data_IF_324357305278
#
_entry.id   IF_324357305278
#
_cell.length_a   1.000
_cell.length_b   1.000
_cell.length_c   1.000
_cell.angle_alpha   90.00
_cell.angle_beta   90.00
_cell.angle_gamma   90.00
#
_symmetry.space_group_name_H-M   'P 1'
#
loop_
_entity.id
_entity.type
_entity.pdbx_description
1 polymer ?
#
# COMPACT_ATOMS: atom_id res chain seq x y z
N UNK A 1 -10.21 -7.33 -13.42
CA UNK A 1 -10.57 -6.23 -12.68
C UNK A 1 -10.20 -6.26 -11.83
N UNK A 2 -9.48 -4.47 -11.22
CA UNK A 2 -9.11 -4.45 -10.14
C UNK A 2 -9.27 -4.83 -9.06
N UNK A 3 -8.34 -5.13 -8.41
CA UNK A 3 -8.66 -5.72 -6.10
C UNK A 3 -8.44 -4.66 -5.39
N UNK A 4 -9.01 -3.99 -4.78
CA UNK A 4 -8.59 -3.18 -3.42
C UNK A 4 -7.63 -3.83 -2.53
N UNK A 5 -6.59 -3.45 -2.19
CA UNK A 5 -5.24 -3.61 -1.57
C UNK A 5 -5.45 -2.84 -0.08
N UNK A 6 -5.44 -4.31 0.74
CA UNK A 6 -5.57 -3.15 2.58
C UNK A 6 -4.49 -4.09 2.66
N UNK A 7 -3.48 -3.04 3.95
CA UNK A 7 -2.31 -3.68 4.56
C UNK A 7 -2.56 -2.96 6.22
N UNK A 8 -3.07 -3.98 7.12
CA UNK A 8 -2.89 -3.63 8.27
C UNK A 8 -1.69 -4.49 9.35
N UNK A 9 -1.50 -3.23 9.81
CA UNK A 9 -0.65 -3.45 11.00
C UNK A 9 -0.64 -4.11 11.87
N UNK A 10 -0.28 -5.27 12.77
CA UNK A 10 -1.26 -5.63 13.86
C UNK A 10 0.03 -5.89 14.98
N UNK A 11 -0.35 -5.97 16.01
CA UNK A 11 0.14 -6.22 16.99
C UNK A 11 0.52 -8.01 17.58
N UNK A 12 -0.97 -9.02 17.13
CA UNK A 12 -0.94 -10.70 17.58
C UNK A 12 -1.74 -11.10 15.93
N UNK A 13 -0.71 -11.29 15.41
CA UNK A 13 -0.85 -11.82 14.71
C UNK A 13 -1.83 -12.94 14.39
N UNK A 14 -1.42 -14.12 15.18
CA UNK A 14 -2.60 -14.98 15.72
C UNK A 14 -3.96 -14.82 15.47
N UNK A 15 -4.30 -13.86 16.81
CA UNK A 15 -5.38 -13.16 17.07
C UNK A 15 -5.86 -12.92 15.93
N UNK A 16 -5.40 -11.66 15.41
CA UNK A 16 -5.62 -11.33 13.71
C UNK A 16 -6.63 -12.04 13.33
N UNK A 17 -5.44 -13.32 12.67
CA UNK A 17 -5.99 -14.51 11.31
C UNK A 17 -7.43 -14.92 12.16
N UNK A 18 -7.61 -15.16 13.38
CA UNK A 18 -8.68 -15.80 14.10
C UNK A 18 -9.62 -14.69 13.68
N UNK A 19 -9.20 -13.46 13.69
CA UNK A 19 -10.48 -12.37 13.66
C UNK A 19 -11.19 -12.62 12.10
N UNK A 20 -10.27 -12.35 11.33
CA UNK A 20 -10.03 -12.30 9.81
C UNK A 20 -10.63 -13.48 8.88
N UNK A 21 -10.48 -14.22 9.27
CA UNK A 21 -10.80 -15.95 8.82
C UNK A 21 -12.12 -15.47 9.41
N UNK A 22 -12.58 -15.56 10.39
CA UNK A 22 -13.95 -15.83 10.81
C UNK A 22 -15.20 -14.61 10.31
N UNK A 23 -14.24 -13.35 10.11
CA UNK A 23 -15.11 -12.14 8.92
C UNK A 23 -15.48 -12.70 7.97
N UNK A 24 -13.65 -13.25 7.37
CA UNK A 24 -14.65 -13.71 5.75
C UNK A 24 -14.64 -14.91 5.37
N UNK A 25 -15.13 -15.29 6.57
CA UNK A 25 -15.28 -16.55 6.25
C UNK A 25 -14.55 -17.87 5.58
N UNK A 26 -12.97 -17.61 5.04
CA UNK A 26 -12.53 -17.87 4.77
C UNK A 26 -10.56 -18.18 5.13
N UNK A 27 -10.09 -18.83 5.13
CA UNK A 27 -8.26 -18.79 5.24
C UNK A 27 -7.52 -18.17 4.49
N UNK A 28 -6.28 -17.71 5.31
CA UNK A 28 -4.87 -17.04 4.50
C UNK A 28 -4.88 -17.88 3.11
N UNK A 29 -4.99 -17.21 2.26
CA UNK A 29 -4.09 -17.67 1.06
C UNK A 29 -2.86 -17.72 0.87
N UNK A 30 -1.83 -16.86 1.75
CA UNK A 30 -0.59 -16.92 1.84
C UNK A 30 -0.54 -16.60 3.55
N UNK A 31 -0.04 -17.73 4.03
CA UNK A 31 0.43 -17.56 5.81
C UNK A 31 1.91 -17.76 5.82
N UNK A 32 2.51 -16.88 6.38
CA UNK A 32 3.81 -16.71 7.46
C UNK A 32 4.22 -16.49 8.52
N UNK A 33 5.30 -16.56 9.57
CA UNK A 33 5.14 -16.09 10.87
C UNK A 33 5.62 -15.42 11.02
N UNK A 34 5.35 -13.82 10.40
CA UNK A 34 5.10 -12.63 10.81
C UNK A 34 3.80 -12.10 9.61
N UNK A 35 3.33 -12.75 8.46
CA UNK A 35 2.45 -12.18 7.66
C UNK A 35 1.22 -12.70 6.96
N UNK A 36 0.12 -12.45 6.93
CA UNK A 36 -1.01 -13.59 6.73
C UNK A 36 -1.92 -12.97 5.38
N UNK A 37 -2.07 -12.82 4.30
CA UNK A 37 -2.81 -12.49 2.99
C UNK A 37 -4.29 -13.36 3.22
N UNK A 38 -5.16 -12.93 2.69
CA UNK A 38 -6.88 -13.51 2.49
C UNK A 38 -6.78 -12.59 0.61
N UNK A 39 -6.95 -13.28 -0.42
CA UNK A 39 -7.37 -13.26 -1.74
C UNK A 39 -9.12 -13.60 -1.98
N UNK A 40 -9.74 -12.11 -1.67
CA UNK A 40 -11.57 -13.07 -1.44
C UNK A 40 -11.66 -12.17 -3.25
N UNK A 41 -13.19 -12.81 -3.61
CA UNK A 41 -13.78 -12.76 -5.19
C UNK A 41 -14.80 -11.60 -4.36
N UNK A 42 -15.29 -11.63 -3.20
CA UNK A 42 -16.73 -11.07 -2.64
C UNK A 42 -16.40 -10.70 -1.33
N UNK A 43 -16.23 -9.38 -0.80
CA UNK A 43 -15.98 -8.25 -1.92
C UNK A 43 -14.53 -8.36 -2.43
N UNK A 44 -14.57 -8.06 -3.71
CA UNK A 44 -12.91 -8.11 -5.03
C UNK A 44 -11.55 -7.69 -4.33
N UNK A 45 -11.27 -8.20 -2.85
CA UNK A 45 -10.05 -7.73 -2.26
C UNK A 45 -8.82 -8.84 -1.71
N UNK A 46 -7.76 -8.21 -2.19
CA UNK A 46 -6.17 -8.48 -1.64
C UNK A 46 -6.31 -7.88 0.24
N UNK A 47 -6.18 -8.36 1.05
CA UNK A 47 -6.28 -8.27 2.37
C UNK A 47 -4.53 -8.95 3.28
N UNK A 48 -4.43 -7.84 3.92
CA UNK A 48 -3.39 -8.43 4.16
C UNK A 48 -3.00 -7.64 5.73
N UNK A 49 -2.06 -8.44 6.33
CA UNK A 49 -2.32 -8.44 7.48
C UNK A 49 -0.19 -8.30 8.13
N UNK A 50 0.28 -7.79 9.08
CA UNK A 50 1.63 -8.08 9.73
C UNK A 50 2.43 -7.66 10.82
N UNK A 51 2.81 -8.14 11.59
CA UNK A 51 3.65 -8.03 12.64
C UNK A 51 4.79 -7.58 13.18
N UNK A 52 4.98 -6.39 11.87
CA UNK A 52 6.37 -5.99 11.74
C UNK A 52 7.05 -4.87 12.63
N UNK A 53 6.58 -4.66 13.68
CA UNK A 53 7.03 -3.53 14.26
C UNK A 53 6.87 -2.30 13.78
N UNK A 54 5.35 -1.95 13.07
CA UNK A 54 5.00 -0.98 12.58
C UNK A 54 4.12 -0.57 13.77
N UNK A 55 3.69 0.64 13.55
CA UNK A 55 2.42 1.16 15.01
C UNK A 55 1.05 0.20 14.24
N UNK A 56 0.06 -0.36 15.53
CA UNK A 56 -0.60 -1.41 14.39
C UNK A 56 -2.22 -0.25 14.06
N UNK A 57 -2.56 -1.14 12.96
CA UNK A 57 -3.51 0.26 12.76
C UNK A 57 -3.38 -0.22 11.15
N UNK A 58 -4.39 1.02 10.08
CA UNK A 58 -3.92 1.25 9.08
C UNK A 58 -2.73 1.51 8.32
N UNK A 59 -1.95 0.59 7.66
CA UNK A 59 -0.27 0.73 7.18
C UNK A 59 -0.52 1.90 6.18
N UNK A 60 -1.12 0.55 5.25
CA UNK A 60 -1.11 1.39 3.53
C UNK A 60 -2.51 1.02 3.05
N UNK A 61 -3.21 1.60 1.48
CA UNK A 61 -4.16 1.11 0.53
C UNK A 61 -3.08 0.91 -0.60
N UNK A 62 -3.94 0.10 -1.24
CA UNK A 62 -3.73 0.41 -2.92
C UNK A 62 -4.72 -0.43 -4.19
N UNK A 63 -4.03 -0.47 -5.06
CA UNK A 63 -4.88 -1.28 -6.23
C UNK A 63 -3.82 -2.53 -6.80
N UNK A 64 -4.38 -3.21 -6.52
CA UNK A 64 -3.90 -4.67 -7.24
C UNK A 64 -4.39 -4.59 -8.70
N UNK A 65 -3.54 -4.37 -9.99
CA UNK A 65 -4.05 -4.59 -11.14
C UNK A 65 -3.69 -6.37 -11.75
N UNK A 66 -4.36 -6.29 -12.77
CA UNK A 66 -4.48 -7.68 -13.67
C UNK A 66 -2.74 -7.50 -14.93
N UNK A 67 -2.17 -6.25 -14.79
CA UNK A 67 -1.38 -6.06 -16.13
C UNK A 67 -0.26 -4.55 -15.69
N UNK A 68 0.60 -5.02 -16.88
CA UNK A 68 1.14 -3.64 -16.54
C UNK A 68 0.79 -2.79 -17.51
N UNK A 69 -0.22 -2.78 -18.26
CA UNK A 69 -0.34 -1.67 -18.91
C UNK A 69 -1.71 -0.64 -18.07
N UNK A 70 -2.61 -1.80 -17.13
CA UNK A 70 -3.11 -0.98 -16.19
C UNK A 70 -2.80 -0.63 -14.99
N UNK A 71 -1.37 -1.24 -14.67
CA UNK A 71 -0.66 0.15 -13.74
C UNK A 71 -0.10 1.01 -14.07
N UNK A 72 0.48 1.32 -15.83
CA UNK A 72 0.58 2.20 -16.14
C UNK A 72 -0.26 3.53 -16.02
N UNK A 73 -1.90 2.85 -16.70
CA UNK A 73 -2.49 3.60 -16.73
C UNK A 73 -2.90 4.52 -14.93
N UNK A 74 -3.16 3.75 -13.94
CA UNK A 74 -3.12 4.48 -12.98
C UNK A 74 -2.25 5.37 -12.61
N UNK A 75 -0.42 5.07 -12.63
CA UNK A 75 0.58 6.01 -12.90
C UNK A 75 0.54 7.34 -13.65
N UNK A 76 -0.25 7.31 -15.09
CA UNK A 76 -0.29 8.36 -16.20
C UNK A 76 -1.13 9.18 -14.73
N UNK A 77 -2.37 8.76 -14.62
CA UNK A 77 -3.80 9.43 -14.00
C UNK A 77 -3.04 10.42 -12.48
N UNK A 78 -1.86 9.92 -11.81
CA UNK A 78 -1.51 10.57 -10.80
C UNK A 78 -0.22 11.72 -11.32
N UNK A 79 0.17 11.18 -12.37
CA UNK A 79 1.28 12.18 -12.99
C UNK A 79 0.38 13.24 -13.70
N UNK A 80 -0.13 12.99 -14.12
CA UNK A 80 -1.41 14.08 -15.08
C UNK A 80 -1.84 15.21 -14.03
N UNK A 81 -2.42 14.69 -13.37
CA UNK A 81 -2.80 15.47 -11.48
C UNK A 81 -1.73 16.40 -10.84
N UNK A 82 -0.22 16.12 -11.64
CA UNK A 82 0.71 16.42 -10.57
C UNK A 82 0.90 15.99 -9.34
N UNK A 83 0.61 14.62 -9.09
CA UNK A 83 0.28 14.26 -7.70
C UNK A 83 1.90 13.81 -7.33
N UNK A 84 2.77 13.47 -6.09
CA UNK A 84 3.85 12.40 -5.43
C UNK A 84 3.89 10.60 -6.09
N UNK A 85 4.70 10.97 -6.72
CA UNK A 85 4.65 9.39 -7.68
C UNK A 85 6.33 8.86 -7.18
N UNK A 86 6.35 7.60 -6.07
CA UNK A 86 7.94 7.08 -6.03
C UNK A 86 7.43 5.42 -7.05
N UNK A 87 8.26 5.41 -7.75
CA UNK A 87 8.46 4.05 -8.26
C UNK A 87 9.10 3.18 -8.08
N UNK A 88 8.94 1.79 -7.95
CA UNK A 88 9.37 0.08 -7.12
C UNK A 88 9.60 -0.38 -8.36
N UNK A 89 10.23 -0.26 -8.87
CA UNK A 89 10.29 -1.42 -10.27
C UNK A 89 10.89 -2.95 -9.79
N UNK A 90 10.20 -4.03 -10.36
CA UNK A 90 11.06 -5.48 -9.64
C UNK A 90 10.86 -5.50 -8.22
N UNK A 91 10.49 -4.64 -7.52
CA UNK A 91 10.59 -5.29 -5.88
C UNK A 91 10.12 -6.19 -5.63
N UNK A 92 10.92 -6.87 -4.58
CA UNK A 92 10.73 -7.89 -3.84
C UNK A 92 9.96 -7.26 -2.61
N UNK A 93 8.65 -7.89 -2.84
CA UNK A 93 7.67 -7.14 -1.70
C UNK A 93 6.73 -8.35 -0.82
N UNK A 94 6.63 -8.73 0.33
CA UNK A 94 5.74 -9.58 0.72
C UNK A 94 5.32 -10.75 0.39
N UNK A 95 6.55 -11.61 -0.14
CA UNK A 95 6.87 -12.69 -0.78
C UNK A 95 5.96 -12.64 -1.80
N UNK A 96 6.32 -11.67 -2.89
CA UNK A 96 5.77 -11.51 -4.39
C UNK A 96 6.82 -10.15 -4.85
N UNK A 97 7.18 -10.60 -5.92
CA UNK A 97 7.83 -9.83 -7.34
C UNK A 97 6.96 -9.15 -7.69
N UNK A 98 7.15 -7.85 -7.82
CA UNK A 98 5.82 -6.93 -8.19
C UNK A 98 6.65 -5.43 -8.94
N UNK A 99 5.57 -5.33 -9.49
CA UNK A 99 6.40 -3.79 -10.08
C UNK A 99 5.15 -2.67 -9.30
N UNK A 100 5.29 -1.48 -8.50
CA UNK A 100 4.76 -0.89 -7.58
C UNK A 100 4.73 0.58 -8.14
N UNK A 101 3.70 1.45 -7.92
CA UNK A 101 3.57 2.88 -7.42
C UNK A 101 2.89 3.25 -6.41
N UNK A 102 4.20 4.19 -5.77
CA UNK A 102 3.57 5.06 -4.40
C UNK A 102 3.19 6.24 -4.57
N UNK A 103 2.09 6.63 -4.05
CA UNK A 103 1.45 7.92 -3.34
C UNK A 103 1.22 7.56 -2.12
N UNK A 104 0.62 9.37 -1.97
CA UNK A 104 0.46 9.45 -0.65
C UNK A 104 -0.53 10.52 -0.41
N UNK A 105 -2.20 10.53 0.43
CA UNK A 105 -3.19 11.29 -0.14
C UNK A 105 -3.38 12.14 0.79
N UNK A 106 -3.78 13.12 0.50
CA UNK A 106 -3.90 14.45 1.35
C UNK A 106 -4.24 14.02 2.87
N UNK A 107 -4.75 12.97 3.66
CA UNK A 107 -4.63 12.55 4.86
C UNK A 107 -3.62 12.08 5.47
N UNK A 108 -2.41 11.89 4.52
CA UNK A 108 -1.27 11.18 5.00
C UNK A 108 -1.36 9.48 4.86
N UNK A 109 -2.56 8.83 4.47
CA UNK A 109 -1.98 7.63 3.89
C UNK A 109 -1.90 6.82 2.87
N UNK A 110 -0.90 6.40 2.84
CA UNK A 110 0.17 5.91 2.12
C UNK A 110 -1.10 4.83 1.04
N UNK A 111 -0.75 4.97 -0.05
CA UNK A 111 -1.43 3.96 -1.59
C UNK A 111 -0.26 3.74 -2.50
N UNK A 112 -0.45 2.48 -2.52
CA UNK A 112 0.37 1.86 -3.39
C UNK A 112 -0.80 1.29 -4.72
N UNK A 113 0.07 1.45 -6.17
CA UNK A 113 -0.66 0.48 -7.01
C UNK A 113 0.35 -0.80 -7.70
N UNK A 114 0.05 -1.56 -7.70
CA UNK A 114 0.77 -2.38 -8.35
C UNK A 114 0.24 -3.85 -8.78
N UNK A 115 1.32 -4.38 -9.90
CA UNK A 115 1.06 -5.78 -10.54
C UNK A 115 2.24 -6.95 -10.05
N UNK A 116 1.74 -8.00 -9.50
CA UNK A 116 2.22 -9.12 -8.95
C UNK A 116 2.52 -10.25 -10.48
N UNK A 117 4.10 -10.13 -10.21
CA UNK A 117 4.71 -10.97 -11.31
C UNK A 117 4.61 -12.56 -10.64
N UNK A 118 5.23 -12.44 -9.68
CA UNK A 118 5.74 -14.32 -9.00
C UNK A 118 5.47 -14.19 -7.92
N UNK A 119 5.52 -15.31 -7.47
CA UNK A 119 5.93 -15.49 -5.28
C UNK A 119 7.33 -15.89 -5.29
N UNK A 120 7.62 -15.63 -4.38
CA UNK A 120 9.56 -15.76 -3.86
C UNK A 120 9.19 -16.09 -2.50
N UNK A 121 10.20 -16.59 -1.75
CA UNK A 121 10.02 -17.37 -0.62
C UNK A 121 11.12 -16.64 0.49
N UNK A 122 10.87 -14.81 0.33
CA UNK A 122 11.22 -14.18 1.27
C UNK A 122 10.63 -12.97 0.95
N UNK A 123 9.97 -12.28 2.31
CA UNK A 123 9.38 -10.99 2.48
C UNK A 123 10.90 -10.20 2.53
N UNK A 124 10.36 -9.38 1.24
CA UNK A 124 11.10 -8.02 0.65
C UNK A 124 10.51 -6.68 1.17
N UNK A 125 11.56 -5.83 1.14
CA UNK A 125 10.98 -4.32 1.87
C UNK A 125 10.11 -4.10 0.84
N UNK A 126 8.83 -3.73 1.98
CA UNK A 126 7.40 -2.81 1.57
C UNK A 126 7.55 -1.45 2.08
N UNK A 127 8.57 -0.91 2.46
CA UNK A 127 8.80 0.32 2.70
C UNK A 127 8.28 1.28 1.59
N UNK A 128 7.22 2.24 2.10
CA UNK A 128 6.68 3.44 1.12
C UNK A 128 8.46 4.33 1.09
N UNK A 129 8.95 4.64 -0.17
CA UNK A 129 10.03 5.47 0.01
C UNK A 129 9.17 6.79 0.18
N UNK A 130 10.13 7.17 0.95
CA UNK A 130 9.72 8.35 1.76
C UNK A 130 9.13 9.66 1.00
N UNK A 131 8.61 9.63 0.30
CA UNK A 131 7.58 10.78 -0.44
C UNK A 131 7.95 12.32 0.69
N UNK A 132 8.60 13.07 0.15
CA UNK A 132 8.29 14.35 0.95
C UNK A 132 7.16 15.00 0.37
N UNK A 133 6.87 14.85 1.79
CA UNK A 133 5.17 16.03 2.11
C UNK A 133 5.90 17.04 0.73
N UNK A 134 5.07 17.55 0.19
CA UNK A 134 5.31 18.91 -0.63
C UNK A 134 4.42 19.91 0.15
N UNK A 135 5.05 20.59 1.57
CA UNK A 135 4.54 21.21 2.14
C UNK A 135 4.00 22.59 1.74
N UNK A 136 2.14 23.05 1.62
CA UNK A 136 1.61 23.82 0.93
C UNK A 136 1.72 24.79 2.11
N UNK A 137 3.05 25.55 2.50
CA UNK A 137 2.69 26.79 3.09
C UNK A 137 3.19 27.96 2.06
N UNK A 138 2.86 28.72 1.54
CA UNK A 138 2.85 29.83 1.04
C UNK A 138 2.50 30.73 2.23
N UNK A 139 2.98 31.39 3.03
CA UNK A 139 2.50 32.39 3.74
C UNK A 139 2.98 33.58 2.95
N UNK A 140 1.81 34.81 2.87
CA UNK A 140 2.10 35.69 2.40
C UNK A 140 3.52 36.71 3.04
N UNK A 141 4.00 37.44 2.39
CA UNK A 141 5.31 38.31 3.39
C UNK A 141 4.38 39.15 3.37
N UNK A 142 3.81 39.86 4.70
CA UNK A 142 3.58 41.04 5.54
C UNK A 142 4.60 41.94 4.99
N UNK A 143 4.82 42.97 4.33
CA UNK A 143 5.54 43.91 4.19
C UNK A 143 4.98 44.86 4.98
N UNK A 144 5.69 44.93 6.20
CA UNK A 144 5.40 45.93 7.57
C UNK A 144 6.36 47.30 6.44
N UNK A 145 5.92 48.45 6.22
CA UNK A 145 5.83 49.34 6.03
C UNK A 145 6.60 50.36 7.16
N UNK A 146 7.52 50.59 7.99
CA UNK A 146 7.52 51.54 9.11
C UNK A 146 8.26 52.95 8.89
N UNK A 147 7.86 53.57 9.32
CA UNK A 147 8.03 55.12 9.19
C UNK A 147 8.91 56.15 9.62
#
# INVERSE_FOLDING_TARGET
MKRLHIHIAVDDLEKNIHFYSALFKSQPTVLEYDYAKWQLDDPRMNFAISNRGRTPGLDHLGIQVDSAAELDAVQQGLADAALPIAAQKQAACCYAQSDKYWSVDPQGIPWEAFHSLSSIPMFGDDQVMELEQVSACCKPSATGNAR
#
